data_IF_289840701324
#
_entry.id   IF_289840701324
#
_cell.length_a   1.000
_cell.length_b   1.000
_cell.length_c   1.000
_cell.angle_alpha   90.00
_cell.angle_beta   90.00
_cell.angle_gamma   90.00
#
_symmetry.space_group_name_H-M   'P 1'
#
loop_
_entity.id
_entity.type
_entity.pdbx_description
1 polymer ?
#
# COMPACT_ATOMS: atom_id res chain seq x y z
N UNK A 1 -8.72 -18.00 -2.08
CA UNK A 1 -7.57 -17.99 -3.65
C UNK A 1 -6.05 -16.93 -3.44
N UNK A 2 -6.33 -16.20 -2.65
CA UNK A 2 -5.40 -15.59 -2.43
C UNK A 2 -3.93 -16.27 -1.95
N UNK A 3 -3.78 -17.43 -1.08
CA UNK A 3 -2.94 -18.54 -0.67
C UNK A 3 -2.21 -18.94 -2.60
N UNK A 4 -3.29 -19.39 -2.94
CA UNK A 4 -3.49 -19.81 -4.30
C UNK A 4 -2.53 -19.09 -5.31
N UNK A 5 -2.82 -18.08 -5.50
CA UNK A 5 -2.59 -16.59 -6.42
C UNK A 5 -0.85 -16.33 -5.74
N UNK A 6 -0.85 -16.29 -4.66
CA UNK A 6 0.59 -16.00 -4.16
C UNK A 6 1.48 -16.95 -4.20
N UNK A 7 1.44 -18.62 -4.18
CA UNK A 7 2.24 -19.62 -4.69
C UNK A 7 2.11 -19.52 -5.93
N UNK A 8 1.35 -18.80 -7.16
CA UNK A 8 1.89 -19.27 -8.45
C UNK A 8 3.00 -18.21 -9.02
N UNK A 9 3.37 -17.21 -8.34
CA UNK A 9 4.46 -16.27 -7.81
C UNK A 9 5.77 -16.61 -7.48
N UNK A 10 7.13 -16.96 -8.13
CA UNK A 10 8.07 -16.82 -6.92
C UNK A 10 8.16 -15.81 -6.27
N UNK A 11 7.09 -15.12 -6.22
CA UNK A 11 7.89 -13.80 -5.36
C UNK A 11 7.17 -13.65 -3.57
N UNK A 12 7.89 -13.04 -2.84
CA UNK A 12 7.94 -12.77 -1.03
C UNK A 12 7.18 -11.43 -1.09
N UNK A 13 6.44 -11.97 -0.05
CA UNK A 13 5.51 -10.53 0.15
C UNK A 13 6.21 -10.00 1.35
N UNK A 14 6.57 -8.79 0.88
CA UNK A 14 6.80 -7.69 2.48
C UNK A 14 6.36 -8.02 3.54
N UNK A 15 6.89 -8.15 4.96
CA UNK A 15 6.03 -8.57 6.14
C UNK A 15 5.68 -6.95 6.65
N UNK A 16 4.15 -7.10 7.40
CA UNK A 16 3.92 -6.10 8.20
C UNK A 16 4.75 -5.51 8.55
N UNK A 17 5.38 -5.79 9.48
CA UNK A 17 6.46 -4.89 10.16
C UNK A 17 7.55 -4.16 9.27
N UNK A 18 7.42 -4.57 8.05
CA UNK A 18 8.66 -4.03 6.88
C UNK A 18 7.31 -2.59 6.07
N UNK A 19 5.88 -3.11 6.22
CA UNK A 19 5.17 -2.35 5.51
C UNK A 19 4.84 -0.97 6.15
N UNK A 20 4.51 -1.22 7.59
CA UNK A 20 4.75 -0.54 8.75
C UNK A 20 5.54 0.30 8.84
N UNK A 21 6.81 0.15 8.75
CA UNK A 21 8.11 0.95 8.56
C UNK A 21 7.96 1.91 7.51
N UNK A 22 7.76 1.49 6.05
CA UNK A 22 7.63 1.96 4.94
C UNK A 22 6.45 3.47 5.18
N UNK A 23 5.79 2.79 5.70
CA UNK A 23 4.10 3.96 5.82
C UNK A 23 4.58 4.82 6.91
N UNK A 24 5.09 4.33 8.11
CA UNK A 24 5.96 5.49 8.81
C UNK A 24 6.69 6.68 8.31
N UNK A 25 7.71 6.07 7.54
CA UNK A 25 8.76 7.30 7.20
C UNK A 25 7.64 8.06 5.99
N UNK A 26 7.22 7.19 5.56
CA UNK A 26 6.10 7.87 4.52
C UNK A 26 5.61 9.56 5.44
N UNK A 27 4.63 8.84 6.25
CA UNK A 27 4.13 9.72 7.28
C UNK A 27 4.84 10.92 7.45
N UNK A 28 5.92 10.51 8.06
CA UNK A 28 6.73 11.54 8.78
C UNK A 28 7.88 11.85 7.62
N UNK A 29 7.50 11.92 6.49
CA UNK A 29 8.04 12.76 5.52
C UNK A 29 7.68 13.80 5.13
N UNK A 30 8.25 15.12 5.73
CA UNK A 30 8.22 16.76 5.02
C UNK A 30 7.46 16.94 3.74
N UNK A 31 7.62 15.51 2.78
CA UNK A 31 7.43 15.26 1.31
C UNK A 31 5.87 15.06 0.79
N UNK A 32 4.49 15.27 2.29
CA UNK A 32 3.60 15.24 1.99
C UNK A 32 2.84 14.50 0.94
N UNK A 33 3.55 12.83 0.82
CA UNK A 33 3.54 12.12 -0.57
C UNK A 33 2.48 11.37 0.03
N UNK A 34 0.60 12.09 0.13
CA UNK A 34 -0.74 11.50 0.55
C UNK A 34 -1.32 10.62 -0.73
N UNK A 35 -0.83 10.70 -2.45
CA UNK A 35 -1.00 9.70 -3.54
C UNK A 35 -0.34 8.83 -3.49
N UNK A 36 -0.68 7.57 -4.14
CA UNK A 36 0.09 6.66 -4.28
C UNK A 36 -1.13 5.67 -5.03
N UNK A 37 -0.16 5.10 -6.03
CA UNK A 37 -0.70 3.65 -7.02
C UNK A 37 -0.92 2.19 -5.78
N UNK A 38 -1.74 1.72 -5.99
CA UNK A 38 -1.91 0.44 -5.24
C UNK A 38 -1.91 -0.99 -6.05
N UNK A 39 -1.28 -1.91 -5.96
CA UNK A 39 -1.25 -3.16 -6.88
C UNK A 39 -1.51 -3.98 -5.71
N UNK A 40 -2.63 -5.18 -6.14
CA UNK A 40 -2.74 -5.98 -5.12
C UNK A 40 -2.96 -7.34 -5.92
N UNK A 41 -2.13 -8.05 -4.96
CA UNK A 41 -2.09 -9.59 -5.06
C UNK A 41 -3.65 -10.34 -5.87
N UNK A 42 -3.27 -10.44 -7.22
CA UNK A 42 -4.30 -11.60 -7.80
C UNK A 42 -5.73 -10.30 -8.79
N UNK A 43 -5.12 -8.94 -8.38
CA UNK A 43 -5.70 -8.26 -9.45
C UNK A 43 -5.33 -7.85 -10.46
N UNK A 44 -6.06 -7.73 -11.54
CA UNK A 44 -4.76 -7.09 -13.33
C UNK A 44 -5.05 -5.46 -12.81
N UNK A 45 -6.12 -5.06 -12.39
CA UNK A 45 -5.46 -3.42 -12.39
C UNK A 45 -4.98 -3.35 -11.26
N UNK A 46 -4.33 -1.72 -11.47
CA UNK A 46 -3.43 -1.11 -10.68
C UNK A 46 -5.04 -0.06 -10.04
N UNK A 47 -5.27 0.38 -8.56
CA UNK A 47 -5.80 1.70 -7.86
C UNK A 47 -5.32 2.98 -7.72
N UNK A 48 -5.64 4.30 -7.43
CA UNK A 48 -5.15 5.19 -7.36
C UNK A 48 -6.01 5.45 -5.98
N UNK A 49 -5.46 5.92 -4.94
CA UNK A 49 -5.75 6.52 -3.68
C UNK A 49 -4.72 6.74 -2.86
N UNK A 50 -4.62 6.58 -1.49
CA UNK A 50 -3.80 7.44 -0.40
C UNK A 50 -2.74 6.62 0.26
N UNK A 51 -1.86 6.67 0.92
CA UNK A 51 -1.31 6.26 1.95
C UNK A 51 -1.79 6.36 3.33
N UNK A 52 -2.02 5.14 3.97
CA UNK A 52 -2.50 5.06 4.95
C UNK A 52 -1.65 5.71 6.05
N UNK A 53 -2.57 6.78 7.31
CA UNK A 53 -2.14 7.01 8.15
C UNK A 53 -1.55 6.28 8.83
N UNK A 54 -0.66 6.37 10.07
CA UNK A 54 -0.21 5.41 10.83
C UNK A 54 -1.19 4.88 12.07
N UNK A 55 -2.04 6.27 12.14
CA UNK A 55 -3.31 5.62 13.44
C UNK A 55 -4.36 4.75 12.79
N UNK A 56 -4.16 4.79 11.45
CA UNK A 56 -5.47 3.89 10.96
C UNK A 56 -4.74 2.17 10.68
N UNK A 57 -3.75 1.77 10.75
CA UNK A 57 -3.09 0.62 10.89
C UNK A 57 -3.26 -0.38 11.60
N UNK A 58 -4.51 -1.03 11.66
CA UNK A 58 -4.38 -1.75 12.34
C UNK A 58 -3.57 -3.26 12.46
N UNK A 59 -3.50 -4.12 13.60
CA UNK A 59 -2.37 -4.85 13.50
C UNK A 59 -1.71 -5.87 12.65
N UNK A 60 -2.71 -6.48 11.65
CA UNK A 60 -2.42 -7.44 10.05
C UNK A 60 -2.84 -6.54 8.94
N UNK A 61 -3.72 -5.09 8.96
CA UNK A 61 -4.44 -4.73 7.97
C UNK A 61 -3.89 -3.25 8.17
N UNK A 62 -4.04 -2.96 6.74
CA UNK A 62 -4.32 -1.43 6.12
C UNK A 62 -5.42 -1.11 6.31
N UNK A 63 -5.47 0.04 6.68
CA UNK A 63 -6.52 1.36 6.61
C UNK A 63 -7.46 1.28 6.05
N UNK A 64 -8.49 2.06 5.82
CA UNK A 64 -9.12 3.14 4.37
C UNK A 64 -8.67 3.74 4.07
N UNK A 65 -7.63 3.57 3.37
CA UNK A 65 -6.91 4.46 1.95
C UNK A 65 -7.57 4.81 0.93
N UNK A 66 -8.88 5.18 0.67
CA UNK A 66 -9.55 5.77 -0.20
C UNK A 66 -9.43 5.11 -1.61
N UNK A 67 -8.47 4.15 -1.65
CA UNK A 67 -7.77 3.61 -3.27
C UNK A 67 -9.02 2.36 -3.17
N UNK A 68 -9.30 1.51 -2.13
CA UNK A 68 -10.15 0.72 -1.69
C UNK A 68 -11.02 0.38 -0.80
N UNK A 69 -12.07 -0.50 -1.35
CA UNK A 69 -13.51 -0.17 -0.22
C UNK A 69 -13.45 -0.70 1.12
N UNK A 70 -12.20 0.53 1.89
CA UNK A 70 -12.44 -0.68 3.04
C UNK A 70 -10.85 -0.78 3.20
N UNK A 71 -10.64 -1.52 4.78
CA UNK A 71 -9.41 -2.15 5.33
C UNK A 71 -8.84 -3.50 4.58
N UNK A 72 -7.60 -3.82 4.19
CA UNK A 72 -7.47 -5.26 4.12
C UNK A 72 -6.29 -5.57 4.41
N UNK A 73 -5.81 -6.72 4.54
CA UNK A 73 -4.64 -7.46 5.14
C UNK A 73 -3.34 -7.09 4.28
N UNK A 74 -1.92 -6.64 5.26
CA UNK A 74 -0.54 -6.42 3.99
C UNK A 74 -0.44 -7.53 3.67
N UNK A 75 -0.27 -8.09 3.51
CA UNK A 75 0.19 -9.71 2.59
C UNK A 75 -0.68 -9.68 0.95
N UNK A 76 -1.69 -8.70 1.41
CA UNK A 76 -2.60 -8.75 -0.12
C UNK A 76 -1.86 -7.61 -1.15
N UNK A 77 -0.62 -6.46 -0.62
CA UNK A 77 0.26 -5.54 -1.03
C UNK A 77 0.75 -6.51 -2.07
N UNK A 78 1.04 -6.27 -3.36
CA UNK A 78 2.09 -6.66 -4.14
C UNK A 78 2.86 -5.91 -3.89
N UNK A 79 2.66 -4.45 -4.95
CA UNK A 79 3.40 -3.26 -4.72
C UNK A 79 2.90 -2.08 -4.48
N UNK A 80 3.03 -0.81 -4.52
CA UNK A 80 3.11 0.06 -4.31
C UNK A 80 3.93 1.19 -4.69
N UNK A 81 3.41 2.04 -5.90
CA UNK A 81 4.15 3.19 -6.40
C UNK A 81 4.00 4.77 -5.50
N UNK A 82 4.68 5.14 -4.89
CA UNK A 82 4.80 6.03 -4.60
C UNK A 82 5.37 7.26 -4.98
N UNK A 83 4.60 8.30 -5.87
CA UNK A 83 5.11 9.48 -6.60
C UNK A 83 6.45 10.22 -6.59
N UNK A 84 7.88 10.29 -7.21
CA UNK A 84 8.86 10.76 -6.85
C UNK A 84 8.84 12.41 -6.81
N UNK A 85 7.78 13.00 -7.19
CA UNK A 85 7.99 14.78 -7.90
C UNK A 85 5.94 14.93 -7.16
N UNK A 86 6.56 15.60 -6.05
CA UNK A 86 4.78 16.83 -5.87
C UNK A 86 5.10 17.87 -7.12
N UNK A 87 4.78 17.65 -8.11
CA UNK A 87 5.17 19.20 -8.91
C UNK A 87 3.17 19.70 -8.99
N UNK A 88 3.71 20.81 -9.05
CA UNK A 88 2.51 21.58 -8.54
C UNK A 88 2.50 21.84 -9.90
N UNK A 89 1.25 22.01 -10.57
CA UNK A 89 0.70 21.77 -11.71
C UNK A 89 -0.16 23.58 -11.83
N UNK A 90 0.07 24.04 -12.06
CA UNK A 90 -0.45 25.65 -11.87
C UNK A 90 -1.63 25.51 -12.88
#
# INVERSE_FOLDING_TARGET
MLNKDIAKFSYKCMSDSKWRKLFGVVNDSSLKMVQCTWKLVGEQQCRNGFVPDLEQLGDNYVGDCGALNGPFEFRRIEWLLLPYRVEFKP
#
